data_IF_892119586129
#
_entry.id   IF_892119586129
#
_cell.length_a   1.000
_cell.length_b   1.000
_cell.length_c   1.000
_cell.angle_alpha   90.00
_cell.angle_beta   90.00
_cell.angle_gamma   90.00
#
_symmetry.space_group_name_H-M   'P 1'
#
loop_
_entity.id
_entity.type
_entity.pdbx_description
1 polymer ?
#
# COMPACT_ATOMS: atom_id res chain seq x y z
N UNK A 1 59.63 -10.86 36.20
CA UNK A 1 60.32 -9.39 36.03
C UNK A 1 61.28 -8.83 37.10
N UNK A 2 62.05 -8.65 36.73
CA UNK A 2 63.29 -8.11 38.05
C UNK A 2 63.18 -6.44 37.38
N UNK A 3 62.28 -5.84 38.76
CA UNK A 3 62.28 -4.84 39.10
C UNK A 3 63.16 -3.77 39.19
N UNK A 4 64.17 -2.62 38.46
CA UNK A 4 65.32 -2.68 38.85
C UNK A 4 65.23 -1.31 39.69
N UNK A 5 65.34 -1.10 40.97
CA UNK A 5 65.00 -0.77 41.86
C UNK A 5 66.15 0.51 42.18
N UNK A 6 66.38 2.04 41.74
CA UNK A 6 67.24 3.16 41.97
C UNK A 6 66.85 3.71 43.07
N UNK A 7 67.98 4.07 43.70
CA UNK A 7 67.56 4.89 45.30
C UNK A 7 68.49 6.21 45.07
N UNK A 8 67.39 6.76 45.52
CA UNK A 8 68.05 8.59 45.23
C UNK A 8 68.28 9.10 46.49
N UNK A 9 68.88 9.87 46.73
CA UNK A 9 68.78 11.08 47.75
C UNK A 9 67.88 11.92 47.98
N UNK A 10 67.44 11.99 49.28
CA UNK A 10 66.21 12.79 49.72
C UNK A 10 66.40 14.27 49.12
N UNK A 11 66.99 15.04 48.70
CA UNK A 11 67.75 15.93 48.08
C UNK A 11 67.06 15.72 46.57
N UNK A 12 67.47 14.68 46.02
CA UNK A 12 67.19 14.26 44.33
C UNK A 12 65.46 14.07 44.35
N UNK A 13 65.31 13.32 45.28
CA UNK A 13 63.26 13.11 44.94
C UNK A 13 62.99 14.21 45.00
N UNK A 14 63.37 15.32 46.48
CA UNK A 14 62.55 16.30 46.45
C UNK A 14 62.45 17.62 45.33
N UNK A 15 63.82 17.27 44.86
CA UNK A 15 64.25 17.84 43.45
C UNK A 15 63.47 17.61 42.13
N UNK A 16 63.03 15.82 42.17
CA UNK A 16 62.06 15.51 41.07
C UNK A 16 60.53 16.06 41.33
N UNK A 17 60.61 15.93 42.76
CA UNK A 17 58.87 16.09 42.77
C UNK A 17 58.56 17.22 42.74
N UNK A 18 59.58 18.55 42.68
CA UNK A 18 59.09 19.67 42.11
C UNK A 18 59.11 20.07 40.80
N UNK A 19 60.20 19.09 40.15
CA UNK A 19 60.09 18.92 38.74
C UNK A 19 58.45 18.45 38.07
N UNK A 20 57.86 17.35 38.45
CA UNK A 20 57.10 16.63 38.31
C UNK A 20 55.85 17.44 38.55
N UNK A 21 55.99 18.30 39.51
CA UNK A 21 54.61 19.41 39.84
C UNK A 21 54.58 20.12 38.48
N UNK A 22 56.07 20.72 38.52
CA UNK A 22 56.02 22.06 37.62
C UNK A 22 55.57 21.06 36.10
N UNK A 23 55.56 19.78 35.57
CA UNK A 23 55.54 19.15 34.50
C UNK A 23 53.71 19.32 34.59
N UNK A 24 53.36 18.77 36.06
CA UNK A 24 51.80 18.52 35.75
C UNK A 24 50.86 19.94 35.07
N UNK A 25 51.68 21.33 35.86
CA UNK A 25 51.26 22.22 35.68
C UNK A 25 50.73 22.59 33.95
N UNK A 26 52.09 22.43 33.23
CA UNK A 26 52.19 22.15 32.01
C UNK A 26 51.48 21.96 30.93
N UNK A 27 51.40 20.19 31.66
CA UNK A 27 50.47 19.02 31.27
C UNK A 27 48.95 19.68 31.24
N UNK A 28 48.51 20.16 32.66
CA UNK A 28 46.89 20.77 33.03
C UNK A 28 46.48 21.75 32.16
N UNK A 29 47.83 22.91 32.14
CA UNK A 29 47.00 23.75 30.94
C UNK A 29 47.67 23.78 29.60
N UNK A 30 48.17 23.04 28.95
CA UNK A 30 48.03 22.30 27.69
C UNK A 30 46.95 21.63 27.51
N UNK A 31 46.27 20.77 28.80
CA UNK A 31 45.00 19.96 28.35
C UNK A 31 43.76 20.77 28.40
N UNK A 32 44.43 21.90 29.01
CA UNK A 32 42.63 22.79 29.20
C UNK A 32 42.77 23.72 27.52
N UNK A 33 43.83 23.83 27.41
CA UNK A 33 43.69 24.62 25.68
C UNK A 33 42.67 23.54 24.77
N UNK A 34 43.93 22.76 24.73
CA UNK A 34 42.95 21.64 23.51
C UNK A 34 41.95 21.70 24.09
N UNK A 35 40.95 21.40 25.26
CA UNK A 35 39.64 21.20 25.31
C UNK A 35 39.12 22.60 25.07
N UNK A 36 39.10 23.59 25.15
CA UNK A 36 38.74 25.22 24.74
C UNK A 36 38.42 24.60 23.08
N UNK A 37 40.01 24.88 22.56
CA UNK A 37 40.12 24.71 20.96
C UNK A 37 38.50 23.81 20.43
N UNK A 38 38.88 22.65 21.02
CA UNK A 38 37.43 21.23 20.47
C UNK A 38 36.49 21.73 20.58
N UNK A 39 35.99 22.34 21.64
CA UNK A 39 34.53 23.04 22.36
C UNK A 39 34.59 24.13 21.21
N UNK A 40 34.92 24.59 21.06
CA UNK A 40 35.07 26.13 19.68
C UNK A 40 34.88 25.29 18.40
N UNK A 41 35.64 24.61 18.08
CA UNK A 41 35.39 23.61 16.33
C UNK A 41 34.05 22.61 16.46
N UNK A 42 33.77 22.34 17.64
CA UNK A 42 32.16 21.59 17.88
C UNK A 42 31.57 23.02 17.83
N UNK A 43 31.24 23.58 18.34
CA UNK A 43 29.93 25.18 18.34
C UNK A 43 30.22 26.04 16.45
N UNK A 44 31.49 25.38 15.92
CA UNK A 44 31.75 25.98 14.42
C UNK A 44 31.00 25.03 13.78
N UNK A 45 31.13 24.05 13.85
CA UNK A 45 30.59 23.32 12.95
C UNK A 45 28.98 22.72 13.43
N UNK A 46 28.39 22.67 14.40
CA UNK A 46 27.18 22.99 14.37
C UNK A 46 26.71 24.24 13.70
N UNK A 47 27.32 25.34 13.83
CA UNK A 47 26.84 26.62 13.60
C UNK A 47 26.67 26.17 11.58
N UNK A 48 27.87 25.51 11.56
CA UNK A 48 27.54 25.48 9.24
C UNK A 48 26.46 24.19 9.45
N UNK A 49 26.10 23.46 10.26
CA UNK A 49 24.98 22.67 9.72
C UNK A 49 23.69 23.28 9.91
N UNK A 50 23.41 24.23 11.18
CA UNK A 50 22.46 24.89 10.76
C UNK A 50 22.09 26.23 9.63
N UNK A 51 23.31 27.11 9.26
CA UNK A 51 23.28 27.33 7.98
C UNK A 51 23.39 26.72 6.77
N UNK A 52 24.03 25.54 6.45
CA UNK A 52 23.35 24.76 5.55
C UNK A 52 22.41 24.40 5.31
N UNK A 53 21.41 24.00 6.55
CA UNK A 53 19.84 23.54 6.41
C UNK A 53 19.25 24.94 6.11
N UNK A 54 19.22 26.19 6.64
CA UNK A 54 18.64 27.35 6.80
C UNK A 54 19.02 27.88 5.01
N UNK A 55 20.33 27.57 4.26
CA UNK A 55 19.99 27.57 2.91
C UNK A 55 19.53 27.08 2.17
N UNK A 56 19.59 25.32 2.62
CA UNK A 56 18.53 24.63 1.92
C UNK A 56 16.92 24.84 1.81
N UNK A 57 16.82 25.34 2.70
CA UNK A 57 15.05 25.91 3.11
C UNK A 57 14.70 26.98 2.63
N UNK A 58 15.88 28.66 2.39
CA UNK A 58 15.65 29.29 1.93
C UNK A 58 15.68 29.37 0.15
N UNK A 59 16.17 28.34 -0.30
CA UNK A 59 16.90 28.05 -1.75
C UNK A 59 15.19 27.37 -2.17
N UNK A 60 14.56 25.93 -1.60
CA UNK A 60 13.74 25.49 -2.05
C UNK A 60 12.33 26.58 -2.25
N UNK A 61 12.39 28.33 -1.18
CA UNK A 61 11.19 28.28 -0.99
C UNK A 61 11.19 29.93 -2.24
N UNK A 62 12.67 30.30 -2.41
CA UNK A 62 12.85 31.38 -3.40
C UNK A 62 12.63 30.44 -5.20
N UNK A 63 13.26 29.28 -4.89
CA UNK A 63 12.72 28.67 -6.22
C UNK A 63 10.92 28.64 -6.15
N UNK A 64 10.32 27.86 -5.52
CA UNK A 64 8.70 28.08 -5.31
C UNK A 64 8.60 29.67 -5.36
N UNK A 65 8.98 30.63 -5.33
CA UNK A 65 8.52 31.82 -5.26
C UNK A 65 8.36 32.63 -6.82
N UNK A 66 9.80 31.92 -7.77
CA UNK A 66 10.19 32.22 -9.05
C UNK A 66 9.50 31.56 -10.18
N UNK A 67 8.71 30.28 -9.96
CA UNK A 67 8.36 29.41 -10.46
C UNK A 67 6.87 29.85 -10.81
N UNK A 68 6.29 30.85 -10.04
CA UNK A 68 5.02 31.21 -10.15
C UNK A 68 3.94 30.66 -9.38
N UNK A 69 3.79 29.71 -8.62
CA UNK A 69 3.19 28.79 -7.40
C UNK A 69 2.14 27.90 -8.70
N UNK A 70 2.62 27.70 -10.06
CA UNK A 70 1.54 26.85 -10.62
C UNK A 70 2.67 25.51 -10.66
N UNK A 71 1.71 24.45 -10.64
CA UNK A 71 2.00 23.06 -10.53
C UNK A 71 2.14 22.50 -12.08
N UNK A 72 2.28 23.24 -12.97
CA UNK A 72 2.58 22.89 -14.21
C UNK A 72 3.68 23.24 -15.05
N UNK A 73 4.56 23.96 -14.28
CA UNK A 73 6.14 24.11 -13.71
C UNK A 73 6.48 23.01 -13.18
N UNK A 74 7.31 22.07 -13.65
CA UNK A 74 8.19 20.96 -13.07
C UNK A 74 8.52 20.89 -11.12
N UNK A 75 8.82 21.84 -11.17
CA UNK A 75 9.53 22.05 -9.15
C UNK A 75 8.58 22.71 -8.51
N UNK A 76 6.94 22.67 -8.55
CA UNK A 76 6.20 23.13 -7.68
C UNK A 76 5.14 21.75 -7.09
N UNK A 77 5.68 21.45 -5.74
CA UNK A 77 4.56 20.32 -5.29
C UNK A 77 3.11 20.98 -5.25
N UNK A 78 1.85 19.66 -5.73
CA UNK A 78 0.94 20.34 -5.93
C UNK A 78 -0.28 20.55 -4.82
N UNK A 79 0.72 20.47 -3.69
CA UNK A 79 -0.41 21.40 -2.55
C UNK A 79 0.13 22.66 -2.60
N UNK A 80 1.00 23.46 -3.17
CA UNK A 80 1.18 24.67 -2.95
C UNK A 80 1.00 24.99 -4.51
N UNK A 81 0.32 24.61 -5.30
CA UNK A 81 -0.81 25.60 -6.41
C UNK A 81 -1.56 26.70 -5.98
N UNK A 82 -1.45 27.64 -5.55
CA UNK A 82 -2.62 28.91 -5.31
C UNK A 82 -2.73 29.74 -6.38
N UNK A 83 -2.47 29.07 -7.41
CA UNK A 83 -2.81 29.85 -8.98
C UNK A 83 -4.45 29.15 -9.27
N UNK A 84 -5.36 29.11 -8.23
CA UNK A 84 -7.03 28.69 -8.64
C UNK A 84 -7.47 29.28 -9.99
N UNK A 85 -6.52 29.06 -11.16
CA UNK A 85 -7.80 29.23 -12.29
C UNK A 85 -9.09 28.62 -12.31
N UNK A 86 -10.06 29.24 -11.91
CA UNK A 86 -11.14 28.65 -11.59
C UNK A 86 -11.99 28.21 -13.73
N UNK A 87 -11.39 26.84 -13.43
CA UNK A 87 -11.51 26.23 -14.54
C UNK A 87 -12.77 26.00 -14.91
N UNK A 88 -13.50 26.76 -15.69
CA UNK A 88 -14.99 26.89 -16.49
C UNK A 88 -15.41 25.38 -16.87
N UNK A 89 -16.58 24.75 -15.67
CA UNK A 89 -17.06 23.52 -15.79
C UNK A 89 -17.51 23.28 -17.33
N UNK A 90 -16.54 22.23 -18.25
CA UNK A 90 -17.20 22.09 -19.07
C UNK A 90 -18.42 20.97 -19.47
N UNK A 91 -19.09 21.01 -18.27
CA UNK A 91 -20.35 20.43 -17.84
C UNK A 91 -21.35 21.65 -18.41
N UNK A 92 -22.37 21.12 -19.14
CA UNK A 92 -22.76 21.76 -19.56
C UNK A 92 -24.15 21.46 -18.57
N UNK A 93 -24.88 22.63 -18.41
CA UNK A 93 -25.83 21.83 -16.98
C UNK A 93 -27.24 21.47 -17.68
N UNK A 94 -27.47 20.23 -17.20
CA UNK A 94 -28.55 19.03 -17.19
C UNK A 94 -29.51 19.36 -17.17
N UNK A 95 -29.92 20.34 -16.55
CA UNK A 95 -31.52 21.38 -16.19
C UNK A 95 -31.82 20.05 -14.93
N UNK A 96 -31.38 18.92 -14.97
CA UNK A 96 -31.84 17.78 -13.40
C UNK A 96 -31.81 18.85 -12.34
N UNK A 97 -32.68 18.61 -11.39
CA UNK A 97 -32.96 18.85 -10.34
C UNK A 97 -31.80 17.71 -9.18
N UNK A 98 -31.19 18.93 -8.18
CA UNK A 98 -30.34 17.59 -7.40
C UNK A 98 -31.09 16.45 -7.06
N UNK A 99 -30.93 15.74 -7.02
CA UNK A 99 -31.46 14.41 -6.63
C UNK A 99 -31.43 13.42 -6.89
N UNK A 100 -32.03 12.14 -6.50
CA UNK A 100 -32.54 10.73 -7.46
C UNK A 100 -33.40 11.23 -8.69
N UNK A 101 -33.47 11.00 -9.86
CA UNK A 101 -34.11 11.36 -11.35
C UNK A 101 -35.81 10.39 -10.99
N UNK A 102 -36.81 11.27 -11.50
CA UNK A 102 -37.48 10.91 -11.37
C UNK A 102 -38.03 9.33 -12.25
N UNK A 103 -38.58 8.67 -11.37
CA UNK A 103 -38.37 7.19 -11.95
C UNK A 103 -37.08 6.04 -11.42
N UNK A 104 -36.23 6.45 -10.36
CA UNK A 104 -35.20 5.64 -9.70
C UNK A 104 -35.74 4.54 -8.61
N UNK A 105 -36.58 3.33 -8.97
CA UNK A 105 -36.88 2.85 -7.73
C UNK A 105 -35.74 2.62 -6.76
N UNK A 106 -36.04 3.49 -5.57
CA UNK A 106 -35.59 3.40 -4.18
C UNK A 106 -35.71 2.02 -3.50
N UNK A 107 -34.72 1.22 -2.93
CA UNK A 107 -34.35 0.23 -2.26
C UNK A 107 -34.31 0.45 -0.92
N UNK A 108 -35.42 -0.19 -0.22
CA UNK A 108 -35.26 -0.16 1.14
C UNK A 108 -34.75 -1.25 1.67
N UNK A 109 -34.08 -0.95 2.91
CA UNK A 109 -33.70 -2.49 3.30
C UNK A 109 -34.67 -3.42 3.77
N UNK A 110 -34.37 -4.45 3.68
CA UNK A 110 -35.66 -5.57 3.82
C UNK A 110 -35.06 -6.47 5.47
N UNK A 111 -36.19 -6.99 5.78
CA UNK A 111 -35.90 -7.79 7.31
C UNK A 111 -35.12 -8.82 6.39
N UNK A 112 -33.86 -9.60 7.64
CA UNK A 112 -33.84 -10.65 7.26
C UNK A 112 -35.33 -11.84 7.75
N UNK A 113 -35.05 -12.88 6.95
CA UNK A 113 -36.20 -13.76 6.99
C UNK A 113 -35.43 -14.63 8.32
N UNK A 114 -34.11 -14.81 8.16
CA UNK A 114 -33.85 -15.57 9.29
C UNK A 114 -32.67 -14.68 9.99
N UNK A 115 -32.80 -13.88 11.07
CA UNK A 115 -31.63 -13.55 12.11
C UNK A 115 -30.89 -14.44 12.42
N UNK A 116 -30.23 -14.12 12.98
CA UNK A 116 -28.56 -14.60 13.34
C UNK A 116 -28.99 -14.61 15.11
N UNK A 117 -29.66 -13.40 15.58
CA UNK A 117 -30.26 -13.49 17.02
C UNK A 117 -31.40 -12.92 16.91
N UNK A 118 -32.20 -13.50 18.06
CA UNK A 118 -33.78 -12.95 18.21
C UNK A 118 -33.49 -12.24 20.15
N UNK A 119 -33.58 -11.17 20.44
CA UNK A 119 -33.83 -11.14 21.71
C UNK A 119 -35.44 -9.90 21.93
N UNK A 120 -36.36 -11.34 22.38
CA UNK A 120 -37.62 -10.88 22.96
C UNK A 120 -37.22 -9.84 24.06
N UNK A 121 -37.81 -8.44 23.76
CA UNK A 121 -38.27 -7.41 24.80
C UNK A 121 -39.17 -7.82 25.33
N UNK A 122 -40.06 -8.25 26.35
CA UNK A 122 -41.12 -7.87 27.09
C UNK A 122 -41.55 -7.07 28.16
N UNK A 123 -42.67 -6.64 28.88
CA UNK A 123 -42.81 -5.45 29.47
C UNK A 123 -42.10 -6.50 30.59
N UNK A 124 -42.39 -4.88 31.53
CA UNK A 124 -41.98 -5.18 33.18
C UNK A 124 -42.87 -6.09 33.87
N UNK A 125 -42.42 -6.85 34.71
CA UNK A 125 -43.14 -8.15 35.41
C UNK A 125 -44.69 -7.83 36.30
N UNK A 126 -45.07 -5.96 36.06
CA UNK A 126 -46.08 -5.07 36.40
C UNK A 126 -46.28 -4.02 35.47
N UNK A 127 -47.33 -3.92 35.56
CA UNK A 127 -48.30 -3.41 34.99
C UNK A 127 -48.21 -1.89 35.07
N UNK A 128 -47.65 -1.04 33.89
CA UNK A 128 -47.59 0.53 34.03
C UNK A 128 -48.84 1.34 34.88
N UNK A 129 -50.33 0.66 34.35
CA UNK A 129 -51.14 1.76 34.69
C UNK A 129 -51.87 1.52 36.38
N UNK A 130 -51.61 0.29 36.64
CA UNK A 130 -52.02 0.02 37.99
C UNK A 130 -51.08 -1.44 38.88
N UNK A 131 -49.89 -1.25 38.76
CA UNK A 131 -48.92 -1.67 39.74
C UNK A 131 -48.80 -2.97 39.78
N UNK A 132 -50.47 -3.63 39.24
CA UNK A 132 -50.41 -5.17 39.61
C UNK A 132 -49.34 -6.02 38.67
N UNK A 133 -49.48 -7.44 39.16
CA UNK A 133 -48.56 -8.60 38.65
C UNK A 133 -49.15 -8.79 37.41
N UNK A 134 -47.81 -8.88 36.08
CA UNK A 134 -47.93 -9.87 34.87
C UNK A 134 -47.39 -11.12 34.74
N UNK A 135 -47.35 -11.79 36.19
CA UNK A 135 -46.83 -13.40 36.18
C UNK A 135 -47.93 -14.04 35.39
N UNK A 136 -47.44 -15.16 34.24
CA UNK A 136 -48.31 -15.85 33.39
C UNK A 136 -49.21 -15.20 32.83
N UNK A 137 -49.00 -14.41 32.45
CA UNK A 137 -49.81 -13.21 31.23
C UNK A 137 -49.22 -14.13 30.20
N UNK A 138 -50.14 -13.91 28.89
CA UNK A 138 -49.97 -14.35 27.42
C UNK A 138 -49.74 -13.09 26.35
N UNK A 139 -48.20 -12.92 26.01
CA UNK A 139 -47.47 -11.79 25.60
C UNK A 139 -47.93 -12.22 24.53
N UNK A 140 -48.62 -11.29 23.26
CA UNK A 140 -48.42 -11.37 21.78
C UNK A 140 -47.27 -10.32 21.45
N UNK A 141 -46.76 -10.60 20.15
CA UNK A 141 -45.66 -10.13 19.24
C UNK A 141 -46.58 -8.74 18.53
N UNK A 142 -46.42 -7.55 19.12
CA UNK A 142 -47.08 -6.88 18.31
C UNK A 142 -45.99 -5.61 17.43
N UNK A 143 -44.72 -5.77 17.16
CA UNK A 143 -43.41 -5.48 16.22
C UNK A 143 -42.72 -6.20 16.45
N UNK A 144 -41.64 -5.85 15.23
CA UNK A 144 -40.47 -6.28 15.20
C UNK A 144 -39.70 -5.17 14.83
N UNK A 145 -37.90 -5.17 14.59
CA UNK A 145 -37.13 -4.12 14.76
C UNK A 145 -35.99 -5.29 14.36
N UNK A 146 -35.08 -4.78 13.39
CA UNK A 146 -33.94 -5.32 13.06
C UNK A 146 -32.87 -4.43 12.61
N UNK A 147 -31.57 -4.66 13.40
CA UNK A 147 -30.04 -3.59 13.03
C UNK A 147 -29.47 -4.90 12.74
N UNK A 148 -28.46 -4.12 11.58
CA UNK A 148 -27.15 -5.25 11.51
C UNK A 148 -26.24 -4.32 12.01
N UNK A 149 -25.69 -5.69 12.65
CA UNK A 149 -24.37 -5.28 13.70
C UNK A 149 -23.18 -5.89 12.84
N UNK A 150 -22.50 -4.86 12.68
CA UNK A 150 -20.92 -5.65 11.63
C UNK A 150 -19.94 -5.68 13.17
N UNK A 151 -19.55 -6.69 13.87
CA UNK A 151 -18.67 -6.41 14.78
C UNK A 151 -17.07 -6.41 14.45
N UNK A 152 -16.63 -5.17 14.63
CA UNK A 152 -15.61 -4.84 14.40
C UNK A 152 -14.31 -4.50 15.98
N UNK A 153 -13.47 -5.53 15.65
CA UNK A 153 -12.74 -5.63 14.39
C UNK A 153 -13.35 -7.81 14.44
N UNK A 154 -13.78 -7.57 13.01
CA UNK A 154 -14.06 -9.48 12.84
C UNK A 154 -12.68 -9.70 12.84
N UNK A 155 -13.10 -10.82 14.31
CA UNK A 155 -11.94 -11.51 14.67
C UNK A 155 -11.93 -12.97 13.56
N UNK A 156 -10.24 -13.10 13.58
CA UNK A 156 -9.79 -14.10 12.04
C UNK A 156 -10.18 -15.51 12.81
N UNK A 157 -10.47 -16.73 12.06
CA UNK A 157 -10.73 -17.92 12.50
C UNK A 157 -9.02 -18.78 12.31
N UNK A 158 -8.39 -19.21 13.58
CA UNK A 158 -7.03 -19.73 12.87
C UNK A 158 -7.78 -21.50 13.01
N UNK A 159 -7.20 -22.33 12.36
CA UNK A 159 -7.47 -23.55 11.91
C UNK A 159 -5.90 -24.25 12.18
N UNK A 160 -6.09 -24.70 13.37
CA UNK A 160 -4.53 -25.89 13.12
C UNK A 160 -4.63 -27.45 13.07
N UNK A 161 -4.37 -27.34 12.41
CA UNK A 161 -3.63 -29.03 11.62
C UNK A 161 -2.85 -30.14 12.34
N UNK A 162 -3.09 -30.88 12.98
CA UNK A 162 -2.17 -31.60 13.91
C UNK A 162 -2.25 -32.89 13.23
N UNK A 163 -0.93 -33.61 13.10
CA UNK A 163 -0.46 -34.49 12.66
C UNK A 163 -0.14 -35.33 13.92
N UNK A 164 -0.55 -36.63 13.53
CA UNK A 164 -1.02 -37.90 14.58
C UNK A 164 0.15 -39.27 13.74
N UNK A 165 0.88 -39.57 15.41
CA UNK A 165 1.78 -40.97 14.40
C UNK A 165 1.38 -42.10 15.46
N UNK A 166 1.23 -43.12 15.57
CA UNK A 166 1.30 -44.40 15.88
C UNK A 166 2.47 -45.64 15.91
N UNK A 167 2.92 -46.61 16.65
CA UNK A 167 3.15 -47.68 16.16
C UNK A 167 2.53 -48.49 15.83
N UNK A 168 2.24 -49.91 14.36
CA UNK A 168 1.19 -50.38 14.46
C UNK A 168 1.62 -51.78 15.46
N UNK A 169 0.49 -51.90 16.21
CA UNK A 169 0.72 -53.13 17.47
C UNK A 169 1.04 -54.14 16.58
N UNK A 170 1.09 -54.25 15.46
CA UNK A 170 1.35 -56.27 15.23
C UNK A 170 2.74 -56.06 14.10
N UNK A 171 3.31 -55.22 13.92
CA UNK A 171 4.61 -54.91 13.10
C UNK A 171 5.64 -53.89 13.65
N UNK A 172 5.53 -53.24 14.60
CA UNK A 172 5.85 -52.72 14.89
C UNK A 172 5.95 -51.07 14.29
N UNK A 173 5.56 -51.03 12.68
CA UNK A 173 5.92 -49.83 11.91
C UNK A 173 5.20 -48.50 12.51
N UNK A 174 5.54 -47.58 11.81
CA UNK A 174 5.07 -46.30 12.07
C UNK A 174 4.26 -46.03 11.05
N UNK A 175 2.82 -45.58 11.47
CA UNK A 175 1.91 -45.16 10.40
C UNK A 175 1.43 -43.91 11.38
N UNK A 176 1.53 -42.68 10.14
CA UNK A 176 1.34 -41.31 10.85
C UNK A 176 0.05 -40.62 9.37
N UNK A 177 -0.44 -39.62 9.78
CA UNK A 177 -1.62 -38.67 8.84
C UNK A 177 -0.62 -38.11 7.62
N UNK A 178 -0.95 -37.42 6.78
CA UNK A 178 -0.61 -36.75 6.18
C UNK A 178 -1.37 -35.25 6.08
N UNK A 179 -0.38 -34.31 5.69
CA UNK A 179 -0.66 -32.47 5.51
C UNK A 179 -1.42 -32.53 4.18
N UNK A 180 -2.56 -32.05 4.18
CA UNK A 180 -2.68 -31.42 2.44
C UNK A 180 -1.98 -31.06 1.86
N UNK A 181 -1.59 -30.51 0.62
CA UNK A 181 -0.93 -30.43 -0.15
C UNK A 181 -0.73 -29.11 -0.25
N UNK A 182 -1.97 -27.72 0.08
CA UNK A 182 -1.88 -26.52 0.14
C UNK A 182 -1.24 -25.61 1.89
N UNK A 183 -0.76 -27.22 2.87
CA UNK A 183 -0.07 -26.53 3.71
C UNK A 183 1.61 -26.63 3.67
N UNK A 184 2.03 -25.58 3.16
CA UNK A 184 3.55 -25.38 2.98
C UNK A 184 4.48 -24.90 4.21
N UNK A 185 3.76 -24.08 5.10
CA UNK A 185 4.51 -23.44 6.12
C UNK A 185 3.61 -23.51 7.62
N UNK A 186 4.41 -23.59 8.54
CA UNK A 186 4.07 -23.61 9.94
C UNK A 186 2.61 -22.62 10.38
N UNK A 187 2.81 -21.71 9.67
CA UNK A 187 1.28 -20.37 9.81
C UNK A 187 1.68 -20.11 8.65
N UNK A 188 0.26 -20.50 7.72
CA UNK A 188 -0.03 -19.55 6.43
C UNK A 188 -1.36 -18.89 6.50
N UNK A 189 -1.37 -17.76 5.79
CA UNK A 189 -2.93 -17.20 5.60
C UNK A 189 -3.49 -18.05 4.74
N UNK A 190 -4.93 -18.37 5.07
CA UNK A 190 -5.82 -18.53 3.35
C UNK A 190 -5.53 -17.98 2.39
N UNK A 191 -6.04 -18.85 1.60
CA UNK A 191 -6.46 -18.14 0.21
C UNK A 191 -7.30 -16.97 -0.04
N UNK A 192 -8.10 -17.20 0.85
CA UNK A 192 -9.10 -16.43 0.97
C UNK A 192 -8.75 -14.87 1.79
N UNK A 193 -7.88 -14.69 2.25
CA UNK A 193 -7.50 -13.31 2.83
C UNK A 193 -6.27 -12.87 1.91
N UNK A 194 -5.58 -13.84 0.90
CA UNK A 194 -4.89 -13.38 -0.47
C UNK A 194 -5.68 -12.71 -1.39
N UNK A 195 -7.32 -13.30 -2.09
CA UNK A 195 -7.84 -13.05 -2.85
C UNK A 195 -8.59 -11.60 -2.20
N UNK A 196 -9.04 -11.49 -0.56
CA UNK A 196 -9.28 -10.34 -0.51
C UNK A 196 -8.38 -9.03 -0.40
N UNK A 197 -6.71 -9.20 -0.43
CA UNK A 197 -6.21 -8.54 -0.56
C UNK A 197 -5.79 -7.95 -2.04
N UNK A 198 -5.87 -8.55 -2.94
CA UNK A 198 -5.97 -8.74 -4.50
C UNK A 198 -7.20 -7.70 -4.52
N UNK A 199 -8.35 -7.67 -4.29
CA UNK A 199 -9.67 -6.84 -4.21
C UNK A 199 -9.13 -5.81 -3.97
N UNK A 200 -8.97 -5.63 -2.51
CA UNK A 200 -8.48 -4.04 -1.98
C UNK A 200 -7.69 -3.11 -2.76
N UNK A 201 -6.82 -4.00 -3.37
CA UNK A 201 -5.50 -3.63 -3.81
C UNK A 201 -6.24 -3.09 -5.56
N UNK A 202 -6.52 -3.84 -6.28
CA UNK A 202 -6.28 -3.96 -7.45
C UNK A 202 -7.75 -3.19 -7.80
N UNK A 203 -8.47 -3.76 -7.55
CA UNK A 203 -9.80 -3.08 -7.38
C UNK A 203 -10.52 -2.05 -7.12
N UNK A 204 -10.66 -2.01 -5.50
CA UNK A 204 -10.75 -0.55 -4.47
C UNK A 204 -9.33 0.39 -4.84
N UNK A 205 -8.32 0.40 -5.58
CA UNK A 205 -7.16 0.83 -5.52
C UNK A 205 -6.69 1.58 -4.18
N UNK A 206 -6.49 0.30 -3.04
CA UNK A 206 -6.06 1.19 -1.97
C UNK A 206 -4.10 0.74 -1.91
N UNK A 207 -3.74 1.60 -1.13
CA UNK A 207 -2.12 1.81 -1.47
C UNK A 207 -2.19 0.76 0.46
N UNK A 208 -1.02 0.10 0.07
CA UNK A 208 -0.71 -1.18 0.94
C UNK A 208 -0.29 -0.20 2.37
N UNK A 209 0.27 0.65 2.82
CA UNK A 209 -0.25 1.12 4.15
C UNK A 209 -1.99 1.06 4.40
N UNK A 210 -2.74 1.86 3.96
CA UNK A 210 -4.35 1.29 4.24
C UNK A 210 -4.64 0.28 4.21
N UNK A 211 -4.48 -0.79 3.09
CA UNK A 211 -4.35 -2.18 3.30
C UNK A 211 -4.14 -2.92 4.55
N UNK A 212 -3.01 -3.18 5.18
CA UNK A 212 -2.73 -2.96 6.54
C UNK A 212 -3.10 -2.64 7.18
N UNK A 213 -3.78 -1.81 7.62
CA UNK A 213 -4.30 -0.76 8.72
C UNK A 213 -5.88 -1.22 8.49
N UNK A 214 -6.76 -1.57 7.48
CA UNK A 214 -7.79 -1.42 7.82
C UNK A 214 -7.57 -3.01 7.91
N UNK A 215 -7.08 -4.64 7.45
CA UNK A 215 -6.48 -5.89 8.00
C UNK A 215 -6.68 -5.93 9.51
N UNK A 216 -5.50 -4.56 9.87
CA UNK A 216 -5.34 -4.89 11.57
C UNK A 216 -6.40 -4.40 12.59
N UNK A 217 -7.30 -3.50 11.85
CA UNK A 217 -8.27 -2.49 12.76
C UNK A 217 -9.82 -3.68 12.39
N UNK A 218 -9.46 -3.58 11.25
CA UNK A 218 -11.22 -4.20 10.72
C UNK A 218 -11.33 -5.45 10.95
N UNK A 219 -10.18 -6.19 10.81
CA UNK A 219 -10.22 -7.52 10.83
C UNK A 219 -9.51 -8.47 11.42
N UNK A 220 -8.71 -7.89 12.37
CA UNK A 220 -7.80 -8.19 13.27
C UNK A 220 -6.32 -9.28 12.76
N UNK A 221 -6.21 -9.07 11.19
CA UNK A 221 -5.14 -9.64 10.46
C UNK A 221 -4.05 -8.93 10.64
N UNK A 222 -2.85 -9.26 10.71
CA UNK A 222 -1.71 -8.29 10.61
C UNK A 222 -0.42 -8.78 9.79
N UNK A 223 -0.81 -7.53 8.96
CA UNK A 223 -0.03 -8.03 7.65
C UNK A 223 0.76 -6.90 7.38
N UNK A 224 2.39 -6.98 7.11
CA UNK A 224 3.42 -6.13 6.34
C UNK A 224 3.35 -6.21 5.21
N UNK A 225 4.03 -4.43 4.14
CA UNK A 225 3.30 -4.00 2.95
C UNK A 225 3.73 -5.29 2.04
N UNK A 226 5.38 -5.64 2.77
CA UNK A 226 5.86 -6.63 1.85
C UNK A 226 5.16 -8.25 1.88
N UNK A 227 4.21 -8.72 2.95
CA UNK A 227 3.21 -9.66 2.80
C UNK A 227 2.46 -9.01 1.86
N UNK A 228 1.63 -8.54 1.55
CA UNK A 228 0.86 -7.74 0.52
C UNK A 228 1.48 -7.98 -0.69
N UNK A 229 2.54 -7.62 -0.92
CA UNK A 229 3.22 -7.25 -2.54
C UNK A 229 3.56 -8.63 -2.57
N UNK A 230 4.26 -9.41 -2.13
CA UNK A 230 4.37 -11.23 -2.39
C UNK A 230 2.77 -12.23 -2.70
N UNK A 231 1.59 -11.02 -2.07
CA UNK A 231 0.65 -11.96 -1.80
C UNK A 231 0.06 -11.67 -3.66
N UNK A 232 0.47 -10.29 -4.19
CA UNK A 232 -0.23 -10.10 -4.86
C UNK A 232 0.69 -10.41 -6.08
N UNK A 233 2.25 -10.47 -5.91
CA UNK A 233 3.05 -10.86 -6.81
C UNK A 233 2.71 -13.08 -7.43
N UNK A 234 2.41 -13.33 -6.38
CA UNK A 234 1.56 -14.76 -6.44
C UNK A 234 0.35 -14.93 -7.26
N UNK A 235 -0.37 -13.82 -6.76
CA UNK A 235 -1.81 -13.38 -7.75
C UNK A 235 -1.46 -13.51 -9.26
N UNK A 236 -0.89 -12.49 -9.46
CA UNK A 236 -0.23 -12.08 -10.91
C UNK A 236 0.24 -13.35 -11.41
N UNK A 237 1.33 -13.97 -11.27
CA UNK A 237 1.86 -15.42 -11.40
C UNK A 237 0.37 -16.53 -11.91
N UNK A 238 -0.40 -16.59 -10.79
CA UNK A 238 -1.53 -17.48 -11.82
C UNK A 238 -1.87 -16.98 -12.69
N UNK A 239 -2.27 -15.41 -12.77
CA UNK A 239 -3.09 -15.07 -13.97
C UNK A 239 -2.32 -14.84 -15.07
N UNK A 240 -0.99 -14.89 -15.13
CA UNK A 240 -0.08 -14.50 -16.46
C UNK A 240 0.34 -16.29 -16.63
N UNK A 241 0.33 -17.52 -16.03
CA UNK A 241 -0.23 -18.62 -16.21
C UNK A 241 -0.66 -19.46 -17.29
N UNK A 242 -1.79 -18.66 -17.46
CA UNK A 242 -2.77 -18.80 -18.13
C UNK A 242 -4.37 -18.32 -18.88
N UNK A 243 -4.63 -17.58 -17.53
CA UNK A 243 -5.63 -16.54 -17.80
C UNK A 243 -5.40 -14.89 -18.64
N UNK A 244 -4.05 -14.58 -18.12
CA UNK A 244 -4.09 -13.79 -18.93
C UNK A 244 -3.42 -13.73 -20.83
N UNK A 245 -2.80 -14.64 -20.84
CA UNK A 245 -2.66 -15.31 -22.47
C UNK A 245 -3.61 -16.01 -23.37
N UNK A 246 -4.98 -16.41 -22.47
CA UNK A 246 -6.54 -16.55 -23.36
C UNK A 246 -7.32 -15.55 -23.26
N UNK A 247 -7.12 -14.50 -22.60
CA UNK A 247 -7.84 -13.25 -22.62
C UNK A 247 -7.02 -12.63 -23.84
N UNK A 248 -6.02 -12.39 -24.01
CA UNK A 248 -5.05 -11.84 -24.89
C UNK A 248 -5.17 -12.65 -26.41
N UNK A 249 -5.59 -14.21 -26.24
CA UNK A 249 -5.85 -14.87 -27.67
C UNK A 249 -7.13 -14.74 -27.85
N UNK A 250 -8.22 -14.61 -27.18
CA UNK A 250 -9.90 -14.21 -27.10
C UNK A 250 -9.77 -12.86 -27.96
N UNK A 251 -8.88 -11.52 -27.59
CA UNK A 251 -9.12 -10.37 -28.22
C UNK A 251 -8.73 -10.63 -29.60
N UNK A 252 -7.52 -11.48 -29.74
CA UNK A 252 -7.10 -11.69 -30.89
C UNK A 252 -7.81 -11.99 -31.90
N UNK A 253 -8.65 -12.92 -31.71
CA UNK A 253 -9.95 -13.34 -32.16
C UNK A 253 -11.27 -12.87 -32.56
N UNK A 254 -11.27 -11.54 -31.56
CA UNK A 254 -12.62 -10.73 -31.42
C UNK A 254 -12.98 -9.84 -32.94
N UNK A 255 -14.11 -9.81 -33.38
CA UNK A 255 -14.92 -9.44 -34.22
C UNK A 255 -14.60 -7.76 -34.39
N UNK A 256 -14.79 -7.22 -33.05
CA UNK A 256 -14.07 -5.80 -32.87
C UNK A 256 -13.40 -5.95 -32.00
N UNK A 257 -12.07 -5.12 -31.89
CA UNK A 257 -11.14 -4.46 -30.76
C UNK A 257 -10.75 -2.86 -30.67
N UNK A 258 -11.25 -2.67 -29.32
CA UNK A 258 -10.85 -1.21 -28.97
C UNK A 258 -9.73 -1.28 -28.58
N UNK A 259 -8.99 0.08 -28.92
CA UNK A 259 -8.24 0.25 -28.38
C UNK A 259 -7.34 1.40 -27.27
N UNK A 260 -7.18 1.42 -26.52
CA UNK A 260 -6.63 3.32 -25.84
C UNK A 260 -5.12 2.80 -24.99
N UNK A 261 -4.81 3.89 -24.76
CA UNK A 261 -3.48 4.11 -23.81
C UNK A 261 -3.55 5.61 -23.25
N UNK A 262 -3.13 4.87 -21.63
CA UNK A 262 -2.77 6.08 -20.59
C UNK A 262 -1.17 5.97 -20.27
N UNK A 263 -0.76 6.76 -20.39
CA UNK A 263 0.18 7.19 -19.89
C UNK A 263 0.53 7.11 -18.40
N UNK A 264 1.68 6.60 -18.14
CA UNK A 264 1.82 5.93 -16.78
C UNK A 264 3.61 6.90 -16.40
N UNK A 265 3.85 6.65 -15.28
CA UNK A 265 5.40 6.77 -14.38
C UNK A 265 5.89 5.47 -13.87
N UNK A 266 6.70 5.32 -14.40
CA UNK A 266 7.20 3.69 -14.13
C UNK A 266 8.23 3.67 -13.35
N UNK A 267 8.79 3.21 -12.18
CA UNK A 267 9.62 3.70 -11.67
C UNK A 267 10.33 2.20 -11.89
N UNK A 268 11.76 2.06 -12.34
CA UNK A 268 12.22 0.55 -12.58
C UNK A 268 13.42 0.31 -10.88
N UNK A 269 12.85 -0.87 -10.42
CA UNK A 269 13.68 -1.70 -9.44
C UNK A 269 14.73 -1.67 -9.74
N UNK A 270 16.06 -0.93 -9.12
CA UNK A 270 17.29 -0.83 -8.96
C UNK A 270 17.55 -2.45 -9.42
N UNK A 271 18.50 -2.30 -10.34
CA UNK A 271 19.61 -3.80 -10.75
C UNK A 271 20.54 -3.93 -9.76
N UNK A 272 20.24 -4.55 -9.11
CA UNK A 272 21.76 -4.37 -8.01
C UNK A 272 22.84 -5.39 -8.69
N UNK A 273 22.39 -5.50 -9.55
CA UNK A 273 23.94 -6.73 -10.52
C UNK A 273 24.40 -5.67 -11.29
N UNK A 274 24.13 -4.36 -11.41
CA UNK A 274 24.37 -3.62 -12.55
C UNK A 274 24.76 -2.18 -11.54
N UNK A 275 24.72 -1.75 -10.90
CA UNK A 275 24.27 -0.71 -8.96
C UNK A 275 23.74 0.40 -10.34
N UNK A 276 22.87 -0.03 -11.13
CA UNK A 276 22.00 1.20 -11.67
C UNK A 276 20.60 1.68 -10.77
N UNK A 277 20.73 2.58 -10.14
CA UNK A 277 19.68 3.79 -9.51
C UNK A 277 18.35 3.56 -10.37
N UNK A 278 17.52 3.83 -9.14
CA UNK A 278 15.70 3.96 -9.82
C UNK A 278 16.16 5.33 -10.96
N UNK A 279 15.76 4.66 -12.12
CA UNK A 279 15.01 5.46 -13.08
C UNK A 279 13.62 5.57 -13.00
N UNK A 280 12.85 6.54 -13.16
CA UNK A 280 12.06 6.95 -13.37
C UNK A 280 11.37 7.13 -15.04
N UNK A 281 10.76 5.79 -15.72
CA UNK A 281 10.29 6.27 -17.25
C UNK A 281 8.80 6.15 -17.26
N UNK A 282 8.89 7.35 -18.58
CA UNK A 282 7.36 7.15 -19.19
C UNK A 282 7.01 5.78 -19.77
N UNK A 283 5.87 5.41 -19.25
CA UNK A 283 5.29 3.95 -20.03
C UNK A 283 4.41 4.55 -20.02
N UNK A 284 3.76 3.62 -21.04
CA UNK A 284 2.08 3.79 -21.36
C UNK A 284 1.32 2.07 -21.07
N UNK A 285 0.17 2.39 -20.57
CA UNK A 285 -0.81 1.17 -20.37
C UNK A 285 -1.42 1.12 -21.69
N UNK A 286 -1.34 -0.05 -22.21
CA UNK A 286 -2.08 -0.27 -23.69
C UNK A 286 -3.06 -1.07 -22.98
N UNK A 287 -4.53 -0.63 -23.34
CA UNK A 287 -5.64 -1.54 -23.20
C UNK A 287 -6.49 -1.82 -24.30
N UNK A 288 -6.64 -2.96 -24.50
CA UNK A 288 -7.50 -3.72 -25.77
C UNK A 288 -8.59 -4.44 -24.87
N UNK A 289 -9.81 -4.27 -26.15
CA UNK A 289 -11.27 -4.36 -25.24
C UNK A 289 -11.78 -4.99 -26.28
N UNK A 290 -12.36 -6.17 -25.97
CA UNK A 290 -13.98 -6.56 -26.61
C UNK A 290 -15.10 -6.16 -25.91
N UNK A 291 -16.00 -7.03 -26.22
CA UNK A 291 -17.54 -6.68 -25.73
C UNK A 291 -17.49 -7.48 -24.23
N UNK A 292 -16.76 -8.13 -24.32
CA UNK A 292 -16.53 -8.91 -23.13
C UNK A 292 -14.72 -9.06 -22.02
N UNK A 293 -14.04 -8.88 -22.71
CA UNK A 293 -12.76 -8.78 -22.31
C UNK A 293 -12.37 -7.57 -22.10
N UNK A 294 -10.95 -8.06 -20.99
CA UNK A 294 -10.40 -6.20 -21.46
C UNK A 294 -8.73 -6.74 -21.28
N UNK A 295 -7.66 -6.44 -22.17
CA UNK A 295 -6.74 -7.18 -22.25
C UNK A 295 -5.36 -6.10 -22.26
N UNK A 296 -5.17 -5.93 -20.62
CA UNK A 296 -4.11 -5.06 -20.34
C UNK A 296 -2.34 -5.04 -20.06
N UNK A 297 -1.48 -4.35 -20.77
CA UNK A 297 0.07 -4.14 -21.04
C UNK A 297 0.71 -3.29 -21.06
N UNK A 298 2.17 -3.24 -20.56
CA UNK A 298 2.73 -1.78 -20.38
C UNK A 298 3.86 -1.87 -21.58
N UNK A 299 3.65 -0.98 -22.30
CA UNK A 299 4.89 -0.35 -23.15
C UNK A 299 5.32 0.99 -23.04
N UNK A 300 6.77 0.65 -23.11
CA UNK A 300 7.52 1.73 -23.14
C UNK A 300 7.35 3.13 -24.86
N UNK A 301 6.94 2.29 -25.54
CA UNK A 301 6.35 2.91 -26.74
C UNK A 301 4.92 3.54 -26.88
N UNK A 302 4.71 4.71 -27.50
CA UNK A 302 3.44 5.10 -27.60
C UNK A 302 2.99 4.74 -29.14
N UNK A 303 4.03 3.94 -29.90
CA UNK A 303 3.64 3.79 -31.58
C UNK A 303 2.95 2.56 -31.58
N UNK A 304 2.22 2.53 -33.12
CA UNK A 304 2.03 1.13 -33.77
C UNK A 304 2.37 -0.14 -33.59
N UNK A 305 4.03 0.05 -33.58
CA UNK A 305 5.21 -1.34 -33.02
C UNK A 305 5.04 -1.96 -31.85
N UNK A 306 4.55 -1.16 -31.01
CA UNK A 306 3.90 -1.95 -29.71
C UNK A 306 2.79 -3.21 -29.86
N UNK A 307 1.42 -2.63 -31.07
CA UNK A 307 0.46 -3.60 -31.42
C UNK A 307 1.53 -4.65 -32.08
N UNK A 308 2.26 -4.36 -32.75
CA UNK A 308 2.59 -5.24 -33.98
C UNK A 308 3.34 -6.44 -33.24
N UNK A 309 4.36 -6.21 -32.22
CA UNK A 309 5.17 -6.59 -30.95
C UNK A 309 3.84 -7.64 -30.48
N UNK A 310 2.89 -7.10 -29.89
CA UNK A 310 2.20 -7.71 -29.22
C UNK A 310 1.62 -8.89 -30.00
N UNK A 311 1.08 -8.75 -31.07
CA UNK A 311 0.02 -8.87 -32.14
C UNK A 311 0.26 -9.24 -33.24
N UNK A 312 1.91 -10.39 -33.12
CA UNK A 312 2.65 -10.78 -34.30
C UNK A 312 1.38 -10.75 -35.62
N UNK A 313 0.29 -11.38 -35.35
CA UNK A 313 -0.10 -11.44 -36.61
C UNK A 313 -1.59 -10.70 -36.74
N UNK A 314 -0.82 -9.74 -36.31
CA UNK A 314 -2.27 -8.33 -36.03
C UNK A 314 -3.29 -9.02 -35.83
N UNK A 315 -4.96 -7.91 -36.29
CA UNK A 315 -5.95 -8.34 -36.09
C UNK A 315 -6.79 -9.10 -37.50
N UNK A 316 -6.35 -9.52 -37.85
CA UNK A 316 -7.08 -9.81 -39.73
C UNK A 316 -8.01 -9.90 -39.56
N UNK A 317 -9.31 -10.65 -39.10
CA UNK A 317 -10.81 -10.46 -38.52
C UNK A 317 -11.48 -9.40 -37.76
N UNK A 318 -10.49 -8.32 -37.19
CA UNK A 318 -11.56 -7.50 -36.20
C UNK A 318 -11.70 -6.23 -37.15
N UNK A 319 -12.74 -5.18 -36.66
CA UNK A 319 -12.67 -3.98 -36.68
C UNK A 319 -12.17 -3.44 -35.42
N UNK A 320 -10.56 -2.61 -35.88
CA UNK A 320 -9.94 -2.35 -35.04
C UNK A 320 -10.01 -0.90 -34.85
N UNK A 321 -10.73 -0.52 -33.33
CA UNK A 321 -11.53 1.18 -33.00
C UNK A 321 -10.28 1.70 -32.17
N UNK A 322 -9.45 2.43 -32.04
CA UNK A 322 -8.90 3.87 -31.53
C UNK A 322 -9.40 5.15 -31.12
N UNK A 323 -9.19 5.04 -29.86
CA UNK A 323 -9.45 6.62 -29.43
C UNK A 323 -8.54 7.85 -30.02
N UNK A 324 -8.63 8.12 -31.37
CA UNK A 324 -7.66 9.92 -31.89
C UNK A 324 -8.06 10.97 -31.41
N UNK A 325 -7.19 11.53 -29.97
CA UNK A 325 -7.56 12.65 -29.23
C UNK A 325 -6.80 13.94 -30.08
N UNK A 326 -6.63 13.99 -31.47
CA UNK A 326 -6.55 14.94 -32.09
C UNK A 326 -7.09 14.83 -33.63
N UNK A 327 -8.03 15.63 -34.15
CA UNK A 327 -8.20 16.27 -35.26
C UNK A 327 -8.76 15.01 -36.02
N UNK A 328 -10.09 14.87 -35.89
CA UNK A 328 -11.21 14.91 -36.63
C UNK A 328 -12.36 14.19 -36.58
N UNK A 329 -13.11 14.98 -36.90
CA UNK A 329 -14.93 14.76 -36.53
C UNK A 329 -15.60 13.93 -37.45
N UNK A 330 -15.05 12.29 -36.93
CA UNK A 330 -15.50 11.43 -37.62
C UNK A 330 -14.67 10.01 -37.08
N UNK A 331 -15.12 9.00 -36.43
CA UNK A 331 -14.75 7.83 -36.44
C UNK A 331 -13.80 7.32 -37.47
N UNK A 332 -12.32 7.13 -37.64
CA UNK A 332 -11.87 6.55 -38.49
C UNK A 332 -11.89 5.01 -38.28
N UNK A 333 -12.22 4.58 -39.00
CA UNK A 333 -12.72 2.93 -39.43
C UNK A 333 -11.29 2.76 -40.05
N UNK A 334 -10.11 2.12 -39.26
CA UNK A 334 -9.05 1.90 -40.08
C UNK A 334 -9.37 0.26 -40.63
N UNK A 335 -9.50 -0.37 -41.48
CA UNK A 335 -10.09 -1.54 -41.78
C UNK A 335 -8.44 -2.35 -42.10
N UNK A 336 -7.82 -3.03 -41.45
CA UNK A 336 -6.64 -3.15 -41.86
C UNK A 336 -7.18 -4.63 -42.82
N UNK A 337 -6.57 -4.65 -43.89
CA UNK A 337 -6.55 -5.22 -45.19
C UNK A 337 -5.65 -6.70 -44.50
#
# INVERSE_FOLDING_TARGET
MKINTITLSKLEYEALEKKCAAYDVLINSGTEIVTLSLLDYEEMVQRISDLELLIANLTEKITLLKNGRSSKTSSTPPAHDYAKKYQKSLRIKSGLKSGGQIGHKGSTLEFSVIPDEVIPHYPQNTCLNCGGELSGAIFEQESRKQEIVVPIPIVPKAVEHQLFSCKCPHCGKKSQGEYPEKLKANVQYHPDVMAFVGYLSVYQYMPFQRITHLLKHGYGVFLSEGTIHNMLCALAKKAEGFIYPEIKRRIECAPVVGSDETGMKIHQAPNQATGEEIKQKRGWMWTFQSDTLTYLTVSFSRGFDTVHDLFINGFPTAVYVVSVRKLCKQPIMIRCI
#
